data_IF_380269513716
#
_entry.id   IF_380269513716
#
_cell.length_a   1.000
_cell.length_b   1.000
_cell.length_c   1.000
_cell.angle_alpha   90.00
_cell.angle_beta   90.00
_cell.angle_gamma   90.00
#
_symmetry.space_group_name_H-M   'P 1'
#
loop_
_entity.id
_entity.type
_entity.pdbx_description
1 polymer ?
#
# COMPACT_ATOMS: atom_id res chain seq x y z
N UNK A 1 0.30 -18.61 -24.03
CA UNK A 1 0.10 -17.30 -23.75
C UNK A 1 0.36 -17.10 -22.04
N UNK A 2 2.03 -16.63 -21.74
CA UNK A 2 2.09 -16.64 -20.39
C UNK A 2 1.81 -15.36 -19.90
N UNK A 3 1.01 -15.03 -19.19
CA UNK A 3 1.10 -13.65 -18.94
C UNK A 3 1.59 -13.87 -17.60
N UNK A 4 2.75 -12.60 -17.58
CA UNK A 4 3.69 -13.00 -16.02
C UNK A 4 3.09 -12.42 -14.88
N UNK A 5 2.91 -13.66 -13.95
CA UNK A 5 2.32 -13.20 -12.48
C UNK A 5 3.46 -12.64 -12.01
N UNK A 6 4.11 -11.76 -11.91
CA UNK A 6 5.39 -11.49 -11.13
C UNK A 6 4.30 -10.71 -9.79
N UNK A 7 4.88 -11.44 -8.64
CA UNK A 7 5.27 -11.28 -7.35
C UNK A 7 4.51 -11.15 -5.79
N UNK A 8 3.66 -12.11 -5.87
CA UNK A 8 4.13 -13.13 -4.29
C UNK A 8 3.39 -13.69 -2.95
N UNK A 9 3.65 -14.68 -2.28
CA UNK A 9 2.65 -15.39 -1.68
C UNK A 9 1.70 -14.93 -0.73
N UNK A 10 0.66 -14.70 -0.67
CA UNK A 10 -0.37 -14.60 0.37
C UNK A 10 0.00 -14.58 2.12
N UNK A 11 0.78 -14.97 2.56
CA UNK A 11 1.48 -14.85 3.42
C UNK A 11 2.28 -13.98 4.18
N UNK A 12 3.14 -13.59 3.52
CA UNK A 12 4.10 -12.37 3.54
C UNK A 12 3.80 -11.52 4.97
N UNK A 13 4.80 -11.47 6.07
CA UNK A 13 3.80 -10.10 6.83
C UNK A 13 4.49 -8.86 6.88
N UNK A 14 4.80 -8.83 5.60
CA UNK A 14 5.76 -7.52 4.41
C UNK A 14 5.22 -7.38 3.37
N UNK A 15 4.61 -6.59 2.47
CA UNK A 15 4.38 -6.48 1.73
C UNK A 15 5.60 -5.81 0.80
N UNK A 16 5.93 -5.98 -0.91
CA UNK A 16 6.70 -5.21 -1.41
C UNK A 16 6.98 -3.59 -1.76
N UNK A 17 8.18 -3.31 -1.06
CA UNK A 17 7.84 -1.66 -1.11
C UNK A 17 7.38 -1.04 -2.10
N UNK A 18 7.20 0.33 -1.85
CA UNK A 18 6.89 1.01 -3.06
C UNK A 18 7.39 2.34 -2.84
N UNK A 19 7.31 3.10 -4.21
CA UNK A 19 7.43 4.71 -4.00
C UNK A 19 6.13 5.82 -3.62
N UNK A 20 6.52 6.86 -2.99
CA UNK A 20 5.75 7.76 -2.29
C UNK A 20 4.69 7.76 -3.36
N UNK A 21 4.85 8.27 -4.69
CA UNK A 21 4.19 8.69 -6.12
C UNK A 21 3.31 7.83 -6.45
N UNK A 22 3.47 6.41 -6.27
CA UNK A 22 3.46 5.25 -6.77
C UNK A 22 1.70 5.27 -6.25
N UNK A 23 0.61 4.58 -7.07
CA UNK A 23 -0.35 3.32 -6.78
C UNK A 23 -0.29 2.75 -6.97
N UNK A 24 -0.31 1.75 -6.58
CA UNK A 24 -0.07 -0.15 -6.99
C UNK A 24 -0.64 -0.55 -6.17
N UNK A 25 -1.48 -1.89 -6.50
CA UNK A 25 -2.57 -2.99 -6.61
C UNK A 25 -1.62 -3.67 -5.02
N UNK A 26 -2.08 -4.25 -4.20
CA UNK A 26 -1.94 -5.21 -3.38
C UNK A 26 -2.81 -6.07 -2.71
N UNK A 27 -3.11 -7.56 -3.30
CA UNK A 27 -3.48 -8.77 -2.81
C UNK A 27 -3.22 -9.19 -1.28
N UNK A 28 -4.67 -9.45 -0.92
CA UNK A 28 -4.97 -9.76 0.44
C UNK A 28 -5.53 -11.46 0.06
N UNK A 29 -4.76 -12.40 -0.09
CA UNK A 29 -5.76 -13.82 -0.21
C UNK A 29 -6.09 -14.50 0.80
N UNK A 30 -7.10 -15.16 1.17
CA UNK A 30 -7.62 -15.73 2.29
C UNK A 30 -7.75 -17.03 2.32
N UNK A 31 -8.00 -17.59 0.73
CA UNK A 31 -8.16 -18.95 0.02
C UNK A 31 -7.41 -20.02 0.95
N UNK A 32 -6.11 -20.13 1.43
CA UNK A 32 -5.79 -20.78 2.56
C UNK A 32 -6.21 -21.02 3.81
N UNK A 33 -7.05 -20.04 4.10
CA UNK A 33 -8.03 -19.90 5.70
C UNK A 33 -9.28 -20.81 4.46
N UNK A 34 -9.58 -20.80 3.68
CA UNK A 34 -10.95 -21.58 3.40
C UNK A 34 -10.86 -22.70 3.31
N UNK A 35 -9.64 -23.46 3.08
CA UNK A 35 -9.47 -24.89 3.02
C UNK A 35 -10.81 -25.95 2.83
N UNK A 36 -11.15 -25.96 4.19
CA UNK A 36 -12.44 -26.66 4.76
C UNK A 36 -13.95 -26.22 4.30
N UNK A 37 -14.01 -24.87 3.60
CA UNK A 37 -15.01 -24.41 3.23
C UNK A 37 -15.11 -23.95 2.09
N UNK A 38 -15.14 -24.83 0.34
CA UNK A 38 -15.22 -24.44 -0.61
C UNK A 38 -16.74 -23.74 -1.13
N UNK A 39 -16.13 -22.72 -1.56
CA UNK A 39 -16.85 -21.45 -1.91
C UNK A 39 -17.11 -21.01 -1.00
N UNK A 40 -16.94 -20.51 0.02
CA UNK A 40 -16.81 -19.36 1.04
C UNK A 40 -15.71 -18.20 0.38
N UNK A 41 -16.56 -17.35 0.37
CA UNK A 41 -15.56 -16.03 -0.07
C UNK A 41 -16.07 -14.80 0.91
N UNK A 42 -15.37 -13.53 0.60
CA UNK A 42 -15.24 -12.48 1.69
C UNK A 42 -16.59 -11.80 1.06
N UNK A 43 -17.55 -11.39 2.27
CA UNK A 43 -18.57 -10.23 2.37
C UNK A 43 -18.49 -9.39 2.93
N UNK A 44 -17.17 -8.92 3.42
CA UNK A 44 -17.06 -7.83 4.44
C UNK A 44 -15.26 -6.89 4.48
N UNK A 45 -15.60 -5.82 3.96
CA UNK A 45 -13.73 -5.68 4.04
C UNK A 45 -13.69 -4.20 4.61
N UNK A 46 -12.96 -4.55 5.88
CA UNK A 46 -12.21 -3.02 6.13
C UNK A 46 -10.85 -3.14 6.31
N UNK A 47 -10.24 -2.01 5.69
CA UNK A 47 -8.76 -1.12 6.05
C UNK A 47 -8.63 -0.54 6.66
N UNK A 48 -7.51 -0.53 7.84
CA UNK A 48 -7.22 0.31 8.47
C UNK A 48 -5.22 0.85 8.10
N UNK A 49 -5.21 1.93 8.18
CA UNK A 49 -3.91 2.39 8.04
C UNK A 49 -3.25 2.90 8.93
N UNK A 50 -1.61 3.08 9.28
CA UNK A 50 -1.27 3.55 10.59
C UNK A 50 0.22 3.63 10.44
N UNK A 51 0.81 4.51 10.14
CA UNK A 51 0.49 6.04 10.54
C UNK A 51 -0.76 6.63 9.93
N UNK A 52 -1.35 7.33 10.50
CA UNK A 52 -2.54 8.21 9.28
C UNK A 52 -2.74 9.68 10.16
N UNK A 53 -1.91 10.39 9.30
CA UNK A 53 -1.36 11.63 9.24
C UNK A 53 -1.66 12.53 7.69
N UNK A 54 -1.87 13.54 7.59
CA UNK A 54 -1.57 14.30 6.49
C UNK A 54 -0.75 14.00 5.26
N UNK A 55 -0.94 13.32 3.98
CA UNK A 55 0.53 12.68 3.50
C UNK A 55 0.72 11.57 3.51
N UNK A 56 0.18 10.66 4.83
CA UNK A 56 0.86 9.40 4.83
C UNK A 56 -0.08 8.22 3.82
N UNK A 57 -0.05 7.06 4.06
CA UNK A 57 -0.46 5.99 2.90
C UNK A 57 -1.87 5.86 3.38
N UNK A 58 -2.52 6.21 1.97
CA UNK A 58 -3.63 5.78 2.08
C UNK A 58 -4.56 4.51 0.94
N UNK A 59 -5.68 4.00 1.82
CA UNK A 59 -6.66 3.80 0.33
C UNK A 59 -7.08 4.41 -0.33
N UNK A 60 -7.11 4.42 -1.89
CA UNK A 60 -7.52 5.10 -2.91
C UNK A 60 -9.06 4.27 -3.28
N UNK A 61 -8.64 3.10 -3.22
CA UNK A 61 -10.01 1.85 -3.73
C UNK A 61 -9.57 0.83 -3.18
N UNK A 62 -10.71 -0.15 -2.94
CA UNK A 62 -10.78 -1.39 -2.85
C UNK A 62 -11.55 -1.91 -3.70
N UNK A 63 -11.52 -3.74 -3.79
CA UNK A 63 -12.06 -4.27 -4.95
C UNK A 63 -11.81 -5.78 -3.89
N UNK A 64 -13.25 -6.76 -4.10
CA UNK A 64 -13.51 -8.30 -3.89
C UNK A 64 -13.69 -8.75 -4.73
N UNK A 65 -13.10 -10.54 -5.09
CA UNK A 65 -13.06 -11.30 -6.14
C UNK A 65 -12.96 -12.45 -5.19
N UNK A 66 -14.07 -12.79 -4.80
CA UNK A 66 -14.25 -14.23 -4.01
C UNK A 66 -12.88 -14.19 -2.87
N UNK A 67 -12.50 -14.78 -2.60
CA UNK A 67 -11.37 -14.97 -1.62
C UNK A 67 -10.42 -14.00 -1.43
N UNK A 68 -10.39 -12.94 -2.42
CA UNK A 68 -9.06 -12.53 -2.72
C UNK A 68 -9.58 -10.61 -2.56
N UNK A 69 -9.57 -10.14 -1.66
CA UNK A 69 -9.49 -8.38 -1.65
C UNK A 69 -7.95 -8.28 -2.66
N UNK A 70 -8.12 -6.85 -3.52
CA UNK A 70 -7.27 -5.82 -3.59
C UNK A 70 -7.68 -4.53 -3.07
N UNK A 71 -6.54 -3.78 -3.06
CA UNK A 71 -6.06 -2.35 -2.33
C UNK A 71 -5.46 -1.66 -3.11
N UNK A 72 -5.52 -0.50 -3.68
CA UNK A 72 -5.04 0.22 -3.90
C UNK A 72 -4.80 1.16 -3.77
N UNK A 73 -3.12 1.38 -3.06
CA UNK A 73 -2.51 2.22 -1.98
C UNK A 73 -2.11 2.72 -2.71
N UNK A 74 -1.98 4.44 -2.25
CA UNK A 74 -1.41 5.47 -3.29
C UNK A 74 -0.43 6.43 -1.97
N UNK A 75 0.27 7.14 -2.12
CA UNK A 75 0.61 8.16 -1.34
C UNK A 75 1.75 7.37 -0.22
N UNK A 76 1.97 8.29 1.05
CA UNK A 76 2.86 7.20 1.74
C UNK A 76 4.39 8.28 2.25
N UNK A 77 5.18 8.64 3.34
CA UNK A 77 6.11 9.40 3.44
C UNK A 77 7.54 8.08 3.40
N UNK A 78 8.59 8.24 2.44
CA UNK A 78 9.78 8.05 2.36
C UNK A 78 10.69 7.46 3.13
N UNK A 79 10.62 6.58 3.91
CA UNK A 79 11.71 5.73 4.89
C UNK A 79 10.21 5.22 5.95
N UNK A 80 9.28 5.13 5.76
CA UNK A 80 8.35 4.75 6.79
C UNK A 80 7.51 3.65 6.55
N UNK A 81 7.29 3.16 7.38
CA UNK A 81 6.75 1.76 7.48
C UNK A 81 5.44 1.56 7.80
N UNK A 82 4.58 1.81 7.10
CA UNK A 82 3.06 1.54 7.02
C UNK A 82 2.45 -0.04 7.68
N UNK A 83 1.82 -0.03 8.70
CA UNK A 83 1.01 -1.22 9.17
C UNK A 83 -0.56 -0.98 8.37
N UNK A 84 -0.79 -1.81 7.55
CA UNK A 84 -1.88 -2.36 7.10
C UNK A 84 -2.84 -3.31 7.55
N UNK A 85 -3.91 -2.86 8.23
CA UNK A 85 -4.62 -3.68 8.67
C UNK A 85 -5.84 -4.01 8.10
N UNK A 86 -6.14 -5.35 7.82
CA UNK A 86 -7.06 -5.94 6.73
C UNK A 86 -8.02 -7.36 8.07
N UNK A 87 -9.48 -6.53 7.82
CA UNK A 87 -10.29 -7.50 8.77
C UNK A 87 -11.06 -7.44 7.36
N UNK A 88 -11.25 -8.97 7.44
CA UNK A 88 -12.11 -9.42 6.46
C UNK A 88 -13.58 -10.02 6.90
N UNK A 89 -14.83 -10.21 6.61
CA UNK A 89 -15.67 -11.08 7.19
C UNK A 89 -15.89 -11.81 6.12
N UNK A 90 -16.34 -13.21 6.14
CA UNK A 90 -16.57 -14.00 4.94
C UNK A 90 -18.29 -14.96 4.80
N UNK A 91 -19.14 -14.55 3.76
CA UNK A 91 -20.10 -15.22 3.73
C UNK A 91 -20.55 -16.28 4.45
N UNK A 92 -19.75 -16.94 5.00
CA UNK A 92 -19.63 -18.09 6.11
C UNK A 92 -20.12 -17.53 7.35
N UNK A 93 -19.94 -16.50 8.06
CA UNK A 93 -20.04 -15.49 9.24
C UNK A 93 -18.67 -15.64 9.70
N UNK A 94 -17.33 -15.98 9.56
CA UNK A 94 -16.24 -15.99 9.88
C UNK A 94 -15.72 -14.73 9.54
N UNK A 95 -14.78 -14.18 10.72
CA UNK A 95 -13.99 -13.38 10.93
C UNK A 95 -12.50 -13.06 11.00
N UNK A 96 -11.41 -12.63 10.00
CA UNK A 96 -10.01 -12.92 9.58
C UNK A 96 -9.56 -11.33 10.04
N UNK A 97 -8.08 -11.31 11.01
CA UNK A 97 -8.01 -10.27 11.09
C UNK A 97 -6.50 -10.16 10.90
N UNK A 98 -5.91 -9.69 9.81
CA UNK A 98 -4.14 -9.19 9.62
C UNK A 98 -3.47 -8.15 9.60
N UNK A 99 -2.66 -7.85 10.39
CA UNK A 99 -1.82 -6.95 10.31
C UNK A 99 -0.35 -6.99 9.09
N UNK A 100 -0.21 -5.92 7.83
CA UNK A 100 0.79 -6.10 6.76
C UNK A 100 1.31 -4.94 6.42
N UNK A 101 2.91 -5.51 7.05
CA UNK A 101 3.82 -4.16 6.44
C UNK A 101 3.89 -3.71 5.45
N UNK A 102 3.93 -2.53 5.35
CA UNK A 102 4.56 -1.97 3.75
C UNK A 102 5.16 -0.44 4.02
N UNK A 103 6.66 -0.98 3.29
CA UNK A 103 7.71 0.03 3.23
C UNK A 103 7.43 0.93 2.38
N UNK A 104 7.29 1.90 2.33
CA UNK A 104 7.56 3.36 1.63
C UNK A 104 9.15 4.09 1.68
N UNK A 105 9.50 3.98 0.53
CA UNK A 105 10.93 4.08 -0.32
C UNK A 105 11.24 4.51 -0.95
N UNK A 106 11.93 5.98 -1.62
CA UNK A 106 12.37 6.76 -2.91
C UNK A 106 13.08 5.83 -3.41
N UNK A 107 12.45 4.90 -4.72
CA UNK A 107 13.16 4.08 -5.97
C UNK A 107 13.72 4.83 -6.46
N UNK A 108 12.47 5.68 -6.93
CA UNK A 108 12.56 6.90 -7.87
C UNK A 108 13.09 8.23 -7.34
N UNK A 109 13.49 9.00 -8.35
CA UNK A 109 13.93 10.53 -7.99
C UNK A 109 12.63 11.58 -7.89
N UNK A 110 11.92 11.22 -7.01
CA UNK A 110 10.58 12.19 -6.70
C UNK A 110 10.86 13.74 -7.51
N UNK A 111 10.27 13.77 -8.87
CA UNK A 111 10.45 15.50 -9.21
C UNK A 111 9.71 16.35 -7.94
N UNK A 112 10.82 17.43 -8.20
CA UNK A 112 10.56 18.44 -7.21
C UNK A 112 9.22 19.08 -7.00
N UNK A 113 8.71 19.41 -5.88
CA UNK A 113 7.29 20.29 -6.20
C UNK A 113 7.81 21.17 -7.25
N UNK A 114 6.65 21.73 -8.19
CA UNK A 114 6.53 23.32 -9.06
C UNK A 114 7.02 23.99 -8.47
N UNK A 115 6.77 24.26 -7.05
CA UNK A 115 6.97 25.91 -6.26
C UNK A 115 8.37 25.39 -5.23
N UNK A 116 9.05 24.52 -6.03
CA UNK A 116 10.26 23.92 -5.34
C UNK A 116 11.33 24.92 -5.53
N UNK A 117 12.20 25.57 -4.64
CA UNK A 117 13.26 26.37 -4.80
C UNK A 117 14.56 24.99 -5.32
N UNK A 118 15.22 25.62 -6.28
CA UNK A 118 15.89 24.63 -7.43
C UNK A 118 17.36 25.24 -7.19
N UNK A 119 18.32 24.35 -7.59
CA UNK A 119 19.93 24.70 -7.44
C UNK A 119 20.19 25.65 -9.00
N UNK A 120 21.18 26.43 -9.05
CA UNK A 120 21.40 26.14 -10.35
C UNK A 120 22.04 25.12 -11.53
N UNK A 121 21.85 23.58 -10.64
CA UNK A 121 22.18 22.51 -11.81
C UNK A 121 20.64 21.23 -11.03
N UNK A 122 19.46 22.45 -11.08
CA UNK A 122 18.46 21.65 -11.58
C UNK A 122 17.90 20.69 -9.99
N UNK A 123 18.52 20.54 -9.10
CA UNK A 123 18.26 19.69 -8.22
C UNK A 123 17.55 20.50 -7.03
N UNK A 124 16.36 20.42 -6.11
CA UNK A 124 15.72 20.87 -5.04
C UNK A 124 16.13 21.14 -3.99
N UNK A 125 16.29 22.50 -3.35
CA UNK A 125 16.74 22.87 -2.36
C UNK A 125 16.01 22.05 -1.35
N UNK A 126 16.50 20.83 -0.25
CA UNK A 126 15.98 20.64 0.72
C UNK A 126 16.69 21.13 2.33
N UNK A 127 15.49 21.15 3.48
CA UNK A 127 15.94 21.41 4.58
C UNK A 127 16.73 20.11 5.16
N UNK A 128 17.53 20.37 6.19
CA UNK A 128 18.21 19.28 7.00
C UNK A 128 17.17 17.56 7.28
N UNK A 129 15.90 17.60 7.16
CA UNK A 129 15.31 16.59 7.38
C UNK A 129 14.77 16.04 5.94
N UNK A 130 15.31 16.75 4.34
CA UNK A 130 15.22 16.18 3.31
C UNK A 130 13.87 16.73 2.49
N UNK A 131 13.29 17.92 3.03
CA UNK A 131 12.07 18.13 3.00
C UNK A 131 12.53 18.84 1.31
N UNK A 132 11.76 19.14 0.34
CA UNK A 132 12.32 20.54 -0.80
C UNK A 132 11.83 22.04 0.08
N UNK A 133 12.04 23.01 -0.14
CA UNK A 133 12.13 24.46 0.40
C UNK A 133 10.81 24.77 -0.94
N UNK A 134 10.07 25.36 -0.40
CA UNK A 134 8.69 25.66 -1.76
C UNK A 134 8.64 27.16 -1.37
N UNK A 135 8.70 27.87 -2.70
CA UNK A 135 8.19 29.31 -2.39
C UNK A 135 6.99 29.38 -2.31
N UNK A 136 6.59 30.46 -0.83
CA UNK A 136 5.11 30.72 -0.51
C UNK A 136 4.56 31.06 -1.29
#
# INVERSE_FOLDING_TARGET
>A
MSVNHLWQPSNARSWPVKDPGDTLDYVFDITPALTANPGDGISGLNVTITPDQPGDLGLASSSVDGARAVMWLTGGQAGVTYTVTVVITTAGGRTLARSIALPVVALATVPAPAAALMTPAGQPLTDPTGSPLTTL
#
